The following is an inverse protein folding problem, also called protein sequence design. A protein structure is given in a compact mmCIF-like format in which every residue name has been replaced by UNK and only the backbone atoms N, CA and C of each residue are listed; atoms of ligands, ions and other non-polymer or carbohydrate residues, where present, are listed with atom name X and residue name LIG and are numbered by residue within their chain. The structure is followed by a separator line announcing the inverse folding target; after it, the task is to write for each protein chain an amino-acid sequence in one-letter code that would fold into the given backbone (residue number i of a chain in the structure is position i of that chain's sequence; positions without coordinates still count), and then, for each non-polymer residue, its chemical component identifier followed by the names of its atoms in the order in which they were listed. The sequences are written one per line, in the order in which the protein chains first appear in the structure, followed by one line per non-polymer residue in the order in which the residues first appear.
data_IF_423826765228
#
_entry.id   IF_423826765228
#
_cell.length_a   1.000
_cell.length_b   1.000
_cell.length_c   1.000
_cell.angle_alpha   90.00
_cell.angle_beta   90.00
_cell.angle_gamma   90.00
#
_symmetry.space_group_name_H-M   'P 1'
#
loop_
_entity.id
_entity.type
_entity.pdbx_description
1 polymer ?
#
# COMPACT_ATOMS: atom_id res chain seq x y z
N UNK A 1 -18.12 -6.31 -8.08
CA UNK A 1 -17.19 -4.94 -8.07
C UNK A 1 -16.96 -4.50 -9.57
N UNK A 2 -16.15 -4.96 -10.55
CA UNK A 2 -16.25 -4.53 -12.11
C UNK A 2 -17.67 -4.54 -12.72
N UNK A 3 -18.42 -5.93 -12.17
CA UNK A 3 -19.85 -5.58 -12.46
C UNK A 3 -21.00 -4.76 -12.22
N UNK A 4 -20.82 -4.45 -11.08
CA UNK A 4 -21.26 -3.45 -10.22
C UNK A 4 -21.37 -1.77 -10.34
N UNK A 5 -20.29 -1.88 -11.41
CA UNK A 5 -19.48 -0.30 -11.56
C UNK A 5 -20.01 -0.32 -12.83
N UNK A 6 -20.48 -1.23 -13.94
CA UNK A 6 -21.18 -1.49 -15.14
C UNK A 6 -22.90 -1.21 -15.07
N UNK A 7 -23.63 -2.13 -13.61
CA UNK A 7 -24.68 -2.08 -13.75
C UNK A 7 -25.59 -0.56 -13.93
N UNK A 8 -25.16 0.34 -13.44
CA UNK A 8 -25.53 1.65 -13.57
C UNK A 8 -26.31 2.19 -14.99
N UNK A 9 -25.11 1.68 -16.09
CA UNK A 9 -24.89 2.14 -17.29
C UNK A 9 -25.88 1.32 -17.84
N UNK A 10 -25.89 0.13 -17.55
CA UNK A 10 -26.85 -1.78 -17.77
C UNK A 10 -28.03 -1.16 -17.90
N UNK A 11 -28.73 -0.47 -16.57
CA UNK A 11 -30.02 -0.08 -16.25
C UNK A 11 -30.35 1.00 -17.16
N UNK A 12 -29.55 1.68 -17.53
CA UNK A 12 -29.53 3.58 -18.45
C UNK A 12 -29.68 3.54 -19.40
N UNK A 13 -29.52 2.23 -20.36
CA UNK A 13 -29.30 1.96 -21.58
C UNK A 13 -30.06 0.59 -22.25
N UNK A 14 -30.82 0.99 -23.45
CA UNK A 14 -31.46 -0.14 -24.31
C UNK A 14 -30.40 -1.28 -24.66
N UNK A 15 -29.77 -0.24 -24.85
CA UNK A 15 -28.29 -1.55 -26.15
C UNK A 15 -27.14 -1.37 -25.84
N UNK A 16 -27.08 -1.60 -24.16
CA UNK A 16 -25.48 -1.60 -23.90
C UNK A 16 -24.57 -1.80 -24.83
N UNK A 17 -23.56 -1.28 -24.77
CA UNK A 17 -22.56 -1.61 -25.40
C UNK A 17 -20.65 -1.22 -24.88
N UNK A 18 -19.54 -1.77 -24.85
CA UNK A 18 -19.03 -2.01 -24.60
C UNK A 18 -18.10 0.09 -24.67
N UNK A 19 -18.33 0.31 -25.98
CA UNK A 19 -17.87 1.63 -26.39
C UNK A 19 -18.32 2.56 -25.65
N UNK A 20 -20.27 2.15 -25.57
CA UNK A 20 -20.57 3.17 -25.12
C UNK A 20 -20.90 3.27 -23.25
N UNK A 21 -20.36 2.49 -22.59
CA UNK A 21 -20.17 2.03 -21.05
C UNK A 21 -18.70 3.46 -20.77
N UNK A 22 -17.54 2.96 -21.80
CA UNK A 22 -16.66 3.75 -21.89
C UNK A 22 -16.64 5.36 -22.04
N UNK A 23 -17.86 5.52 -23.01
CA UNK A 23 -17.87 6.99 -23.17
C UNK A 23 -18.47 7.25 -21.77
N UNK A 24 -19.93 6.86 -21.04
CA UNK A 24 -20.63 6.92 -20.32
C UNK A 24 -20.15 7.08 -19.03
N UNK A 25 -19.04 6.10 -18.57
CA UNK A 25 -17.96 5.80 -17.21
C UNK A 25 -16.82 7.37 -17.33
N UNK A 26 -16.37 7.58 -18.55
CA UNK A 26 -15.66 8.73 -18.57
C UNK A 26 -16.66 10.27 -18.16
N UNK A 27 -17.89 10.49 -18.72
CA UNK A 27 -18.60 11.73 -18.68
C UNK A 27 -19.42 11.94 -17.34
N UNK A 28 -19.04 10.30 -16.53
CA UNK A 28 -19.78 10.63 -14.98
C UNK A 28 -19.51 12.32 -14.28
N UNK A 29 -20.11 12.60 -13.74
CA UNK A 29 -20.08 13.74 -13.07
C UNK A 29 -20.36 13.38 -11.38
N UNK A 30 -20.58 12.28 -10.96
CA UNK A 30 -20.76 11.66 -9.37
C UNK A 30 -19.12 11.09 -9.11
N UNK A 31 -18.84 11.92 -8.37
CA UNK A 31 -17.64 11.95 -7.52
C UNK A 31 -17.40 10.74 -6.81
N UNK A 32 -18.17 9.82 -6.50
CA UNK A 32 -18.58 8.70 -5.33
C UNK A 32 -18.43 7.44 -6.85
N UNK A 33 -18.49 7.36 -7.56
CA UNK A 33 -18.69 6.77 -9.09
C UNK A 33 -16.92 6.82 -9.77
N UNK A 34 -17.18 8.07 -10.00
CA UNK A 34 -15.33 8.25 -9.82
C UNK A 34 -13.91 7.96 -9.36
N UNK A 35 -14.64 8.11 -8.02
CA UNK A 35 -13.36 7.53 -6.98
C UNK A 35 -13.44 5.61 -7.46
N UNK A 36 -14.82 5.03 -7.32
CA UNK A 36 -14.84 3.76 -7.15
C UNK A 36 -13.94 3.40 -8.57
N UNK A 37 -14.51 3.84 -9.71
CA UNK A 37 -14.01 3.27 -11.12
C UNK A 37 -12.16 3.72 -11.02
N UNK A 38 -12.04 4.62 -10.64
CA UNK A 38 -10.21 4.45 -10.06
C UNK A 38 -9.55 3.56 -9.02
N UNK A 39 -10.51 3.48 -8.26
CA UNK A 39 -10.50 2.82 -7.61
C UNK A 39 -9.93 1.10 -8.12
N UNK A 40 -10.90 0.68 -9.13
CA UNK A 40 -11.08 -0.36 -9.37
C UNK A 40 -10.43 -0.91 -11.00
N UNK A 41 -10.54 0.11 -11.36
CA UNK A 41 -9.92 0.24 -12.84
C UNK A 41 -8.44 0.66 -12.90
N UNK A 42 -7.88 1.40 -12.42
CA UNK A 42 -6.44 1.86 -12.37
C UNK A 42 -5.84 1.37 -11.37
N UNK A 43 -6.26 1.39 -10.01
CA UNK A 43 -5.49 0.84 -8.97
C UNK A 43 -5.29 -0.54 -9.17
N UNK A 44 -6.42 -1.44 -9.53
CA UNK A 44 -6.54 -2.85 -9.59
C UNK A 44 -5.14 -3.05 -10.36
N UNK A 45 -5.79 -2.74 -11.73
CA UNK A 45 -4.70 -3.19 -13.44
C UNK A 45 -3.79 -3.03 -12.89
N UNK A 46 -2.90 -1.40 -11.78
CA UNK A 46 -1.68 -0.96 -11.54
C UNK A 46 -1.17 -2.47 -10.69
N UNK A 47 -1.96 -2.53 -9.72
CA UNK A 47 -1.27 -4.19 -8.58
C UNK A 47 -1.09 -4.97 -10.19
N UNK A 48 -1.87 -5.37 -10.74
CA UNK A 48 -1.41 -6.13 -11.52
C UNK A 48 -0.06 -6.30 -12.61
N UNK A 49 -0.25 -5.27 -12.53
CA UNK A 49 0.67 -4.65 -13.77
C UNK A 49 2.31 -4.94 -12.57
N UNK A 50 2.26 -4.41 -11.80
CA UNK A 50 3.30 -4.18 -10.55
C UNK A 50 3.74 -5.70 -10.02
N UNK A 51 2.46 -6.63 -10.28
CA UNK A 51 2.78 -8.23 -9.79
C UNK A 51 3.60 -8.80 -10.66
N UNK A 52 2.81 -8.34 -11.89
CA UNK A 52 3.49 -8.99 -13.06
C UNK A 52 4.97 -8.49 -13.42
N UNK A 53 5.33 -7.58 -13.29
CA UNK A 53 6.47 -6.71 -13.25
C UNK A 53 7.45 -6.66 -12.37
N UNK A 54 6.96 -7.18 -11.74
CA UNK A 54 7.62 -7.86 -10.22
C UNK A 54 8.16 -9.90 -10.63
N UNK A 55 6.82 -10.45 -11.03
CA UNK A 55 7.32 -11.77 -11.28
C UNK A 55 7.83 -12.27 -12.94
N UNK A 56 7.53 -11.43 -13.31
CA UNK A 56 8.15 -11.51 -15.05
C UNK A 56 9.37 -10.58 -14.84
N UNK A 57 9.68 -9.67 -14.39
CA UNK A 57 10.75 -8.31 -15.15
C UNK A 57 10.39 -8.24 -15.93
N UNK A 58 9.27 -6.88 -15.56
CA UNK A 58 9.03 -6.39 -16.75
C UNK A 58 9.26 -4.57 -16.33
N UNK A 59 10.51 -4.27 -15.94
CA UNK A 59 10.81 -2.79 -15.51
C UNK A 59 9.99 -1.83 -15.42
N UNK A 60 9.51 -1.96 -16.86
CA UNK A 60 8.48 -0.66 -17.37
C UNK A 60 7.26 -0.84 -16.60
N UNK A 61 6.60 -2.69 -16.55
CA UNK A 61 5.48 -2.63 -15.89
C UNK A 61 5.48 -2.27 -14.37
N UNK A 62 6.35 -2.43 -14.02
CA UNK A 62 6.71 -1.93 -12.48
C UNK A 62 6.76 -0.46 -12.02
N UNK A 63 7.71 0.35 -13.25
CA UNK A 63 7.78 1.88 -12.85
C UNK A 63 6.30 2.43 -13.71
N UNK A 64 5.54 1.96 -14.35
CA UNK A 64 4.78 2.27 -14.85
C UNK A 64 3.58 2.13 -13.41
N UNK A 65 3.36 1.29 -12.94
CA UNK A 65 2.49 0.89 -11.90
C UNK A 65 3.00 1.85 -10.32
N UNK A 66 4.29 1.82 -10.35
CA UNK A 66 4.75 2.66 -8.95
C UNK A 66 4.39 4.27 -9.48
N UNK A 67 4.42 4.38 -10.47
CA UNK A 67 3.83 6.02 -11.40
C UNK A 67 2.81 6.60 -10.78
N UNK A 68 1.46 5.08 -11.06
CA UNK A 68 0.15 5.18 -10.60
C UNK A 68 0.20 5.34 -9.49
N UNK A 69 0.59 4.32 -8.60
CA UNK A 69 0.61 4.49 -6.99
C UNK A 69 1.62 5.98 -6.08
N UNK A 70 2.35 6.27 -6.94
CA UNK A 70 3.13 7.49 -6.65
C UNK A 70 2.58 8.69 -5.54
N UNK A 71 1.64 9.44 -6.05
CA UNK A 71 0.76 10.17 -6.00
C UNK A 71 -0.29 9.67 -4.13
N UNK A 72 -0.42 8.50 -4.39
CA UNK A 72 -1.26 7.56 -2.84
C UNK A 72 -0.10 7.09 -1.85
N UNK A 73 1.04 6.80 -2.35
CA UNK A 73 2.35 7.04 -1.47
C UNK A 73 2.55 8.17 -0.42
N UNK A 74 2.64 8.98 -1.56
CA UNK A 74 3.41 10.47 -1.18
C UNK A 74 1.88 11.56 -0.36
N UNK A 75 0.90 10.83 0.24
CA UNK A 75 -0.49 11.47 0.32
C UNK A 75 -0.54 10.59 1.70
N UNK A 76 -0.28 9.87 2.24
CA UNK A 76 -0.08 8.92 3.49
C UNK A 76 0.78 8.60 4.06
N UNK A 77 2.27 8.55 3.76
CA UNK A 77 3.35 7.96 4.46
C UNK A 77 4.22 9.11 5.05
N UNK A 78 4.79 8.11 6.49
CA UNK A 78 5.89 9.29 6.89
C UNK A 78 6.79 9.82 6.03
N UNK A 79 7.26 10.90 6.45
CA UNK A 79 8.23 12.12 5.65
C UNK A 79 9.39 11.59 5.29
N UNK A 80 9.87 10.19 5.65
CA UNK A 80 11.17 9.54 5.22
C UNK A 80 10.88 9.09 4.20
N UNK A 81 9.39 7.65 4.17
CA UNK A 81 9.35 7.14 3.10
C UNK A 81 8.83 8.26 1.74
N UNK A 82 8.09 9.22 1.78
CA UNK A 82 8.03 10.01 0.99
C UNK A 82 9.55 10.74 -0.15
N UNK A 83 10.70 10.84 0.85
CA UNK A 83 11.58 11.51 0.22
C UNK A 83 12.70 10.28 -0.43
N UNK A 84 12.39 8.50 0.33
CA UNK A 84 13.16 8.24 -0.45
C UNK A 84 13.10 7.63 -1.65
N UNK A 85 11.27 7.96 -1.86
CA UNK A 85 11.16 7.88 -2.91
C UNK A 85 10.73 8.47 -4.22
N UNK A 86 10.83 9.96 -3.83
CA UNK A 86 11.29 10.82 -4.50
C UNK A 86 12.99 11.05 -4.99
N UNK A 87 13.37 10.70 -3.98
CA UNK A 87 15.00 10.42 -4.58
C UNK A 87 15.56 9.27 -5.11
N UNK A 88 14.97 8.15 -5.12
CA UNK A 88 15.04 6.94 -6.06
C UNK A 88 14.68 7.35 -7.42
N UNK A 89 13.28 8.27 -7.64
CA UNK A 89 12.93 8.78 -9.12
C UNK A 89 14.02 9.44 -9.74
N UNK A 90 14.12 10.60 -8.92
CA UNK A 90 15.58 11.83 -9.17
C UNK A 90 16.83 10.91 -9.50
N UNK A 91 17.11 9.83 -8.71
CA UNK A 91 18.61 9.40 -9.06
C UNK A 91 18.64 8.56 -10.36
N UNK A 92 17.26 7.86 -10.21
CA UNK A 92 16.86 7.17 -11.87
C UNK A 92 17.21 7.91 -12.91
N UNK A 93 16.76 9.18 -13.14
CA UNK A 93 16.67 9.72 -14.09
C UNK A 93 18.14 10.63 -14.15
N UNK A 94 18.93 11.16 -13.49
CA UNK A 94 20.34 11.84 -13.56
C UNK A 94 21.06 10.49 -13.88
N UNK A 95 21.19 9.60 -13.98
CA UNK A 95 21.67 8.36 -14.42
C UNK A 95 22.04 8.46 -16.18
N UNK A 96 23.20 8.11 -16.42
CA UNK A 96 23.73 7.93 -18.31
C UNK A 96 22.90 6.70 -18.49
N UNK A 97 22.28 7.01 -19.97
CA UNK A 97 21.13 5.93 -20.43
C UNK A 97 22.12 4.42 -20.49
N UNK A 98 23.41 4.45 -20.27
CA UNK A 98 24.08 2.90 -20.58
C UNK A 98 24.14 2.39 -19.00
N UNK A 99 24.35 3.23 -17.64
CA UNK A 99 24.30 2.61 -16.36
C UNK A 99 22.52 2.37 -16.43
N UNK A 100 21.75 3.49 -16.88
CA UNK A 100 20.56 2.92 -16.34
C UNK A 100 20.00 2.06 -16.96
N UNK A 101 20.29 1.47 -18.26
CA UNK A 101 20.00 -0.03 -19.01
C UNK A 101 20.78 -1.14 -18.35
N UNK A 102 22.31 -1.11 -17.89
CA UNK A 102 22.72 -2.08 -16.89
C UNK A 102 21.96 -2.54 -15.99
N UNK A 103 21.56 -1.43 -14.94
CA UNK A 103 20.56 -1.51 -13.94
C UNK A 103 19.68 -1.68 -13.86
N UNK A 104 19.03 -1.85 -15.25
CA UNK A 104 17.52 -2.44 -15.74
C UNK A 104 17.40 -4.10 -15.65
N UNK A 105 18.41 -4.31 -16.46
CA UNK A 105 19.08 -5.96 -17.06
C UNK A 105 18.93 -6.56 -16.42
N UNK A 106 19.92 -5.82 -15.16
CA UNK A 106 20.72 -6.73 -13.95
C UNK A 106 19.52 -6.85 -12.74
N UNK A 107 18.26 -5.81 -12.56
CA UNK A 107 17.80 -6.04 -11.63
C UNK A 107 16.96 -7.34 -11.02
N UNK A 108 17.66 -8.11 -11.69
CA UNK A 108 16.46 -9.46 -11.26
C UNK A 108 17.86 -10.51 -12.14
N UNK A 109 17.54 -12.05 -11.52
CA UNK A 109 18.10 -13.20 -12.08
C UNK A 109 17.04 -14.10 -12.36
N UNK A 110 17.47 -14.73 -13.57
CA UNK A 110 16.97 -16.48 -13.94
C UNK A 110 17.11 -17.87 -13.10
N UNK A 111 16.70 -18.15 -11.94
CA UNK A 111 17.20 -19.60 -11.31
C UNK A 111 17.09 -20.67 -12.35
N UNK A 112 16.18 -20.58 -13.23
CA UNK A 112 15.51 -21.92 -13.51
C UNK A 112 16.33 -22.46 -14.65
N UNK A 113 16.68 -21.25 -15.82
CA UNK A 113 17.53 -20.80 -16.76
C UNK A 113 16.64 -20.73 -18.17
N UNK A 114 15.01 -20.84 -17.53
CA UNK A 114 13.84 -20.20 -18.72
C UNK A 114 13.90 -18.65 -18.34
N UNK A 115 14.06 -18.41 -20.15
CA UNK A 115 14.47 -16.82 -20.13
C UNK A 115 13.01 -15.78 -20.06
N UNK A 116 11.89 -16.75 -19.03
CA UNK A 116 10.41 -15.86 -18.94
C UNK A 116 10.58 -15.80 -17.32
N UNK A 117 11.31 -16.83 -16.50
CA UNK A 117 11.29 -16.71 -14.94
C UNK A 117 12.41 -15.96 -14.58
N UNK A 118 12.23 -14.78 -14.63
CA UNK A 118 13.39 -14.10 -13.43
C UNK A 118 12.60 -13.36 -12.34
N UNK A 119 13.28 -13.65 -11.14
CA UNK A 119 13.30 -13.44 -9.39
C UNK A 119 14.46 -12.04 -9.30
N UNK A 120 12.91 -11.27 -8.77
CA UNK A 120 13.75 -10.65 -8.13
C UNK A 120 14.97 -11.00 -6.81
N UNK A 121 16.16 -10.13 -6.71
CA UNK A 121 16.86 -10.91 -5.75
C UNK A 121 16.25 -11.03 -4.17
N UNK A 122 15.57 -9.59 -3.85
CA UNK A 122 15.16 -10.12 -2.35
C UNK A 122 14.04 -10.78 -2.27
N UNK A 123 13.44 -11.31 -3.14
CA UNK A 123 12.30 -12.63 -3.71
C UNK A 123 14.05 -13.92 -3.45
N UNK A 124 14.41 -14.25 -3.69
CA UNK A 124 15.68 -14.82 -3.88
C UNK A 124 15.95 -15.36 -2.78
N UNK A 125 16.33 -13.92 -2.12
CA UNK A 125 16.92 -13.90 -1.21
C UNK A 125 16.27 -14.57 0.11
N UNK A 126 15.08 -14.10 0.21
CA UNK A 126 13.64 -14.52 0.83
C UNK A 126 13.12 -16.04 1.41
N UNK A 127 13.47 -16.35 -0.18
CA UNK A 127 13.19 -17.88 -0.70
C UNK A 127 14.44 -18.86 0.19
N UNK A 128 16.03 -18.19 -0.53
CA UNK A 128 17.04 -18.81 0.36
C UNK A 128 16.25 -18.10 2.30
N UNK A 129 16.50 -17.52 2.57
CA UNK A 129 15.79 -17.30 4.10
C UNK A 129 15.21 -18.57 5.02
N UNK A 130 13.91 -18.58 4.37
CA UNK A 130 12.96 -19.57 4.77
C UNK A 130 13.45 -20.73 4.21
N UNK A 131 14.70 -21.33 3.28
CA UNK A 131 15.18 -22.53 3.48
C UNK A 131 16.18 -22.72 4.84
N UNK A 132 16.97 -21.79 4.88
CA UNK A 132 17.98 -21.43 5.90
C UNK A 132 17.56 -21.50 7.50
N UNK A 133 16.15 -20.93 7.49
CA UNK A 133 15.14 -21.01 9.04
C UNK A 133 14.53 -22.47 9.23
N UNK A 134 14.34 -23.01 8.27
CA UNK A 134 13.94 -24.72 8.28
C UNK A 134 15.42 -25.04 8.99
N UNK A 135 16.58 -25.10 9.13
CA UNK A 135 17.04 -25.48 9.03
C UNK A 135 18.24 -25.14 10.44
N UNK A 136 17.74 -24.43 11.33
CA UNK A 136 18.16 -23.52 12.47
C UNK A 136 17.12 -24.21 13.71
N UNK A 137 17.45 -24.28 15.13
CA UNK A 137 16.46 -24.02 16.32
C UNK A 137 15.35 -23.39 16.44
N UNK A 138 14.67 -22.97 16.95
CA UNK A 138 14.03 -21.73 17.39
C UNK A 138 14.23 -20.75 17.82
N UNK A 139 15.17 -20.93 18.93
CA UNK A 139 16.19 -20.20 19.24
C UNK A 139 17.86 -20.19 18.61
N UNK A 140 17.82 -19.69 17.67
CA UNK A 140 19.39 -19.57 16.64
C UNK A 140 20.27 -19.19 17.27
N UNK A 141 21.24 -19.77 17.32
CA UNK A 141 22.74 -18.80 17.17
C UNK A 141 23.35 -18.31 16.72
N UNK A 142 24.53 -17.59 16.42
CA UNK A 142 25.44 -17.38 15.41
C UNK A 142 25.84 -18.16 14.74
N UNK A 143 26.46 -19.61 15.37
CA UNK A 143 27.03 -20.82 14.62
C UNK A 143 26.02 -21.66 14.17
N UNK A 144 24.65 -21.43 14.71
CA UNK A 144 23.33 -22.27 13.80
C UNK A 144 23.62 -21.31 12.58
N UNK A 145 23.26 -20.42 12.35
CA UNK A 145 23.21 -19.30 11.17
C UNK A 145 25.08 -19.84 10.21
N UNK A 146 25.60 -19.74 10.76
CA UNK A 146 26.92 -20.00 9.86
C UNK A 146 26.61 -21.43 9.26
N UNK A 147 26.85 -23.01 9.89
CA UNK A 147 26.52 -23.77 9.76
C UNK A 147 25.35 -23.73 8.91
N UNK A 148 23.97 -23.55 8.95
CA UNK A 148 22.59 -23.70 8.37
C UNK A 148 23.36 -23.05 6.83
N UNK A 149 24.08 -21.81 6.77
CA UNK A 149 24.25 -20.81 5.50
C UNK A 149 25.34 -21.89 4.66
N UNK A 150 26.44 -22.13 5.17
CA UNK A 150 27.95 -23.11 4.56
C UNK A 150 27.11 -24.41 3.88
N UNK A 151 25.50 -24.94 4.65
CA UNK A 151 25.31 -26.44 4.28
C UNK A 151 24.38 -26.21 3.19
N UNK A 152 23.45 -25.27 3.42
CA UNK A 152 21.98 -25.24 2.69
C UNK A 152 22.14 -25.81 1.55
N UNK A 153 22.57 -25.61 0.59
CA UNK A 153 22.95 -26.37 -1.10
C UNK A 153 22.68 -27.95 -0.73
N UNK A 154 24.09 -28.13 0.23
CA UNK A 154 24.29 -30.17 0.23
C UNK A 154 23.21 -30.34 1.22
N UNK A 155 22.63 -29.76 2.30
CA UNK A 155 21.01 -30.17 2.95
C UNK A 155 20.24 -29.82 1.95
N UNK A 156 20.10 -29.43 0.86
CA UNK A 156 18.50 -29.17 0.00
C UNK A 156 18.69 -30.26 -0.58
N UNK A 157 19.96 -31.16 -2.08
CA UNK A 157 20.39 -31.99 -2.38
C UNK A 157 20.20 -33.52 -1.71
N UNK A 158 20.52 -33.36 -0.37
CA UNK A 158 20.38 -34.42 0.45
C UNK A 158 19.12 -34.48 0.65
N UNK A 159 17.81 -33.84 1.07
CA UNK A 159 16.60 -34.13 1.46
C UNK A 159 15.98 -34.51 0.22
N UNK A 160 16.40 -34.11 -0.59
CA UNK A 160 15.44 -34.43 -2.13
C UNK A 160 16.14 -35.73 -2.30
N UNK A 161 17.32 -36.07 -2.28
CA UNK A 161 17.91 -37.59 -2.75
C UNK A 161 16.88 -38.67 -1.70
N UNK A 162 16.71 -38.03 -0.29
CA UNK A 162 16.00 -38.91 0.82
C UNK A 162 14.80 -38.81 0.21
N UNK A 163 14.06 -37.57 0.27
CA UNK A 163 12.61 -37.57 -0.50
C UNK A 163 12.26 -38.50 -1.38
N UNK A 164 13.13 -38.85 -2.56
CA UNK A 164 13.13 -39.77 -3.71
C UNK A 164 13.69 -40.84 -3.70
N UNK A 165 14.34 -41.26 -2.59
CA UNK A 165 14.41 -42.90 -1.92
C UNK A 165 12.96 -43.28 -1.54
N UNK A 166 12.03 -42.38 -0.79
CA UNK A 166 11.67 -43.25 -0.13
C UNK A 166 9.75 -42.94 -0.48
N UNK A 167 10.33 -42.19 -1.82
CA UNK A 167 8.97 -42.05 -2.64
C UNK A 167 8.23 -40.85 -2.18
N UNK A 168 8.59 -40.29 -1.43
CA UNK A 168 7.81 -38.67 -0.88
C UNK A 168 7.88 -37.89 -2.26
N UNK A 169 6.45 -37.88 -2.97
CA UNK A 169 6.30 -36.63 -3.66
C UNK A 169 6.09 -35.81 -2.65
N UNK A 170 6.69 -34.40 -2.78
CA UNK A 170 5.98 -33.89 -2.26
C UNK A 170 4.40 -33.38 -2.65
N UNK A 171 3.70 -33.68 -2.80
CA UNK A 171 2.09 -33.37 -2.23
C UNK A 171 2.38 -32.68 -0.92
N UNK A 172 2.44 -31.41 -1.02
CA UNK A 172 2.26 -30.65 0.45
C UNK A 172 0.73 -31.06 0.91
N UNK A 173 1.04 -31.75 1.67
CA UNK A 173 -0.43 -31.86 2.82
C UNK A 173 -0.87 -30.00 3.44
N UNK A 174 -0.68 -29.15 2.27
CA UNK A 174 -1.67 -28.09 2.66
C UNK A 174 -3.10 -28.34 3.48
N UNK A 175 -3.42 -29.16 4.23
CA UNK A 175 -4.60 -28.41 5.14
C UNK A 175 -4.90 -27.47 4.51
N UNK A 176 -6.43 -27.70 3.29
CA UNK A 176 -6.73 -26.32 2.83
C UNK A 176 -6.99 -25.45 4.18
N UNK A 177 -6.19 -24.54 4.20
CA UNK A 177 -6.48 -22.82 4.80
C UNK A 177 -8.07 -23.23 4.23
N UNK A 178 -9.10 -22.63 5.19
CA UNK A 178 -10.59 -22.97 4.64
C UNK A 178 -10.79 -21.69 4.02
N UNK A 179 -9.89 -21.24 2.70
CA UNK A 179 -9.94 -20.01 2.50
C UNK A 179 -11.56 -19.71 1.98
N UNK A 180 -12.53 -19.11 2.87
CA UNK A 180 -13.84 -18.85 2.15
C UNK A 180 -13.99 -18.57 0.65
N UNK A 181 -14.43 -19.88 -0.19
CA UNK A 181 -14.97 -19.88 -1.61
C UNK A 181 -14.68 -18.17 -2.43
N UNK A 182 -13.72 -17.80 -2.84
CA UNK A 182 -13.69 -16.52 -3.83
C UNK A 182 -15.12 -16.21 -4.11
N UNK A 183 -15.56 -17.13 -4.65
CA UNK A 183 -17.05 -16.84 -5.80
C UNK A 183 -17.92 -16.54 -4.74
N UNK A 184 -18.17 -17.07 -3.41
CA UNK A 184 -19.53 -17.27 -2.39
C UNK A 184 -19.19 -15.73 -1.30
N UNK A 185 -18.06 -15.10 -1.37
CA UNK A 185 -16.76 -14.12 -0.64
C UNK A 185 -17.50 -12.99 -1.63
N UNK A 186 -17.15 -12.91 -2.89
CA UNK A 186 -17.53 -11.89 -4.25
C UNK A 186 -18.80 -12.00 -4.41
N UNK A 187 -19.82 -12.79 -3.81
CA UNK A 187 -21.06 -12.68 -4.02
C UNK A 187 -21.93 -12.43 -2.75
N UNK A 188 -21.61 -12.77 -1.59
CA UNK A 188 -21.64 -11.59 -0.62
C UNK A 188 -21.17 -9.86 -1.03
N UNK A 189 -20.25 -9.70 -1.00
CA UNK A 189 -19.87 -8.56 -1.50
C UNK A 189 -20.85 -7.91 -2.23
N UNK A 190 -21.12 -8.70 -3.18
CA UNK A 190 -22.07 -7.99 -4.25
C UNK A 190 -23.05 -7.53 -3.80
N UNK A 191 -24.10 -8.62 -3.08
CA UNK A 191 -24.99 -8.38 -2.04
C UNK A 191 -25.30 -7.17 -1.22
N UNK A 192 -24.10 -6.81 -0.67
CA UNK A 192 -23.71 -6.07 0.18
C UNK A 192 -23.90 -4.15 -0.27
N UNK A 193 -23.01 -4.33 -1.37
CA UNK A 193 -22.67 -3.00 -2.20
C UNK A 193 -24.55 -2.27 -3.13
N UNK A 194 -24.98 -3.55 -3.27
CA UNK A 194 -26.30 -3.75 -4.03
C UNK A 194 -26.93 -3.16 -2.97
N UNK A 195 -27.45 -3.96 -2.12
CA UNK A 195 -28.30 -3.26 -1.06
C UNK A 195 -28.14 -1.80 -0.31
N UNK A 196 -26.85 -1.45 -0.40
CA UNK A 196 -26.31 -0.33 0.51
C UNK A 196 -26.61 1.03 -1.49
N UNK A 197 -26.89 0.60 -2.39
CA UNK A 197 -27.04 1.40 -3.29
C UNK A 197 -25.43 2.32 -3.75
N UNK A 198 -24.68 1.35 -3.34
CA UNK A 198 -23.21 2.13 -2.68
C UNK A 198 -22.75 2.80 -4.49
N UNK A 199 -22.92 2.18 -5.12
CA UNK A 199 -21.98 2.44 -6.72
C UNK A 199 -23.16 3.33 -7.49
N UNK A 200 -24.40 3.32 -7.34
CA UNK A 200 -25.53 4.02 -8.28
C UNK A 200 -24.67 5.11 -8.71
N UNK A 201 -25.21 5.63 -9.48
CA UNK A 201 -25.03 6.90 -9.15
C UNK A 201 -26.22 8.46 -9.48
N UNK A 202 -27.45 7.32 -9.90
CA UNK A 202 -29.15 8.06 -10.21
C UNK A 202 -29.90 8.03 -8.67
N UNK A 203 -29.37 7.32 -7.52
CA UNK A 203 -29.91 7.67 -6.53
C UNK A 203 -29.93 8.59 -5.45
N UNK A 204 -30.57 9.41 -5.33
CA UNK A 204 -30.73 10.93 -4.49
C UNK A 204 -30.53 10.70 -2.98
N UNK A 205 -30.28 11.99 -2.02
CA UNK A 205 -29.56 11.43 -0.85
C UNK A 205 -28.52 10.74 0.03
N UNK A 206 -27.56 10.49 -1.58
CA UNK A 206 -26.47 9.54 -0.80
C UNK A 206 -25.37 10.78 -0.04
N UNK A 207 -25.25 10.07 1.04
CA UNK A 207 -24.33 10.66 2.10
C UNK A 207 -23.25 9.81 1.22
N UNK A 208 -21.59 10.80 1.26
CA UNK A 208 -20.24 10.00 1.57
C UNK A 208 -20.08 9.34 2.58
N UNK A 209 -20.46 8.10 2.56
CA UNK A 209 -20.04 7.11 3.53
C UNK A 209 -19.08 6.24 3.46
N UNK A 210 -18.73 5.29 4.21
CA UNK A 210 -18.14 3.85 3.92
C UNK A 210 -18.96 3.02 3.83
N UNK A 211 -18.55 2.00 2.96
CA UNK A 211 -19.50 0.69 2.53
C UNK A 211 -20.53 0.68 4.20
N UNK A 212 -20.37 0.04 4.80
CA UNK A 212 -20.71 0.18 6.29
C UNK A 212 -21.68 1.06 6.65
N UNK A 213 -21.82 2.42 5.67
CA UNK A 213 -22.82 3.65 6.41
C UNK A 213 -22.69 4.31 7.69
N UNK A 214 -21.21 3.99 8.51
CA UNK A 214 -20.86 4.35 9.76
C UNK A 214 -20.44 5.88 9.68
N UNK A 215 -18.74 5.41 8.87
CA UNK A 215 -18.02 7.13 8.71
C UNK A 215 -18.85 7.77 7.55
N UNK A 216 -18.80 8.76 7.69
CA UNK A 216 -19.18 10.07 6.56
C UNK A 216 -17.32 10.25 6.02
N UNK A 217 -17.37 10.12 5.19
CA UNK A 217 -15.85 10.65 4.12
C UNK A 217 -15.87 12.05 4.51
N UNK A 218 -14.72 12.24 3.75
CA UNK A 218 -14.45 13.63 3.75
C UNK A 218 -14.52 14.42 2.58
N UNK A 219 -14.91 15.39 2.25
CA UNK A 219 -14.61 16.39 0.60
C UNK A 219 -13.59 16.16 -0.05
N UNK A 220 -12.38 16.48 0.90
CA UNK A 220 -11.26 16.07 0.39
C UNK A 220 -10.62 14.36 -0.14
N UNK A 221 -11.36 13.22 0.25
CA UNK A 221 -11.74 11.98 -0.48
C UNK A 221 -12.17 11.33 -1.34
N UNK A 222 -13.21 12.96 -1.82
CA UNK A 222 -13.80 12.36 -3.06
C UNK A 222 -12.73 13.03 -3.96
N UNK A 223 -11.84 14.04 -4.01
CA UNK A 223 -11.08 14.47 -4.61
C UNK A 223 -9.49 13.91 -4.39
N UNK A 224 -9.21 12.76 -3.52
CA UNK A 224 -8.29 12.32 -3.40
C UNK A 224 -6.80 11.84 -4.54
N UNK A 225 -7.26 11.83 -5.46
CA UNK A 225 -6.59 11.25 -6.74
C UNK A 225 -5.88 12.46 -7.26
N UNK A 226 -6.31 13.74 -7.08
CA UNK A 226 -6.17 14.79 -7.25
C UNK A 226 -5.11 16.33 -6.35
N UNK A 227 -5.77 15.71 -4.98
CA UNK A 227 -5.29 16.46 -4.08
C UNK A 227 -3.75 15.48 -3.61
N UNK A 228 -3.94 13.94 -4.09
CA UNK A 228 -2.48 13.90 -3.76
C UNK A 228 -1.61 14.01 -4.93
N UNK A 229 -1.80 14.55 -6.60
CA UNK A 229 -1.32 14.74 -7.14
C UNK A 229 -0.42 16.18 -6.75
N UNK A 230 -1.33 17.14 -6.72
CA UNK A 230 -1.06 18.19 -6.23
C UNK A 230 0.26 18.44 -4.90
N UNK A 231 -0.40 17.72 -4.14
CA UNK A 231 0.96 17.55 -2.62
C UNK A 231 2.10 16.67 -3.44
N UNK A 232 2.36 16.17 -4.22
CA UNK A 232 3.51 15.06 -4.68
C UNK A 232 3.82 16.67 -5.16
N UNK A 233 3.54 17.48 -6.44
CA UNK A 233 4.12 18.19 -6.52
C UNK A 233 4.70 19.04 -6.04
N UNK A 234 3.97 19.88 -5.04
CA UNK A 234 4.26 20.87 -3.93
C UNK A 234 5.62 20.31 -2.87
N UNK A 235 5.53 18.92 -3.14
CA UNK A 235 7.11 18.23 -2.46
C UNK A 235 7.92 18.39 -3.18
N UNK A 236 8.19 17.68 -4.66
CA UNK A 236 9.05 17.22 -5.38
C UNK A 236 9.77 19.27 -5.42
N UNK A 237 8.48 20.10 -5.48
CA UNK A 237 9.27 21.53 -5.97
C UNK A 237 10.21 21.70 -4.65
N UNK A 238 9.47 22.33 -3.52
CA UNK A 238 9.84 22.32 -2.51
C UNK A 238 11.24 21.68 -2.01
N UNK A 239 11.74 20.25 -2.41
CA UNK A 239 13.11 19.70 -1.87
C UNK A 239 13.78 19.59 -2.64
N UNK A 240 13.36 19.66 -4.07
CA UNK A 240 14.28 19.24 -5.06
C UNK A 240 15.09 20.52 -5.88
N UNK A 241 13.51 21.62 -5.69
CA UNK A 241 13.92 22.55 -6.82
C UNK A 241 14.15 23.91 -5.83
N UNK A 242 13.78 23.94 -4.34
CA UNK A 242 13.14 25.16 -4.05
C UNK A 242 14.91 25.01 -2.93
N UNK A 243 14.52 23.61 -2.41
CA UNK A 243 15.52 23.29 -1.16
C UNK A 243 14.86 24.26 0.02
N UNK A 244 13.97 24.27 0.27
CA UNK A 244 13.26 25.30 1.57
C UNK A 244 12.33 24.27 2.43
N UNK A 245 12.12 24.36 3.60
CA UNK A 245 11.67 23.67 4.84
C UNK A 245 10.46 23.51 4.14
N UNK A 246 9.52 22.27 4.21
CA UNK A 246 8.19 22.18 3.74
C UNK A 246 7.79 22.79 5.15
N UNK A 247 6.38 23.33 5.08
CA UNK A 247 5.95 23.71 5.97
C UNK A 247 5.29 22.28 6.57
N UNK A 248 4.35 22.29 7.31
CA UNK A 248 3.49 21.19 8.13
C UNK A 248 2.61 20.75 6.84
N UNK A 249 3.29 18.90 7.36
CA UNK A 249 3.25 18.16 6.27
C UNK A 249 1.30 17.40 6.42
N UNK A 250 0.26 17.64 6.30
CA UNK A 250 -0.82 17.33 6.76
C UNK A 250 -1.17 16.03 5.85
N UNK A 251 -1.84 14.88 6.33
CA UNK A 251 -2.18 13.57 5.81
C UNK A 251 -3.74 14.07 4.80
N UNK A 252 -4.47 13.78 3.78
CA UNK A 252 -5.57 13.64 3.25
C UNK A 252 -6.28 13.39 4.39
N UNK A 253 -7.11 14.32 4.54
CA UNK A 253 -8.31 13.66 5.71
C UNK A 253 -9.37 12.07 5.00
N UNK A 254 -9.76 10.98 5.44
CA UNK A 254 -10.67 10.60 4.88
C UNK A 254 -12.02 10.43 5.27
N UNK A 255 -12.39 10.70 6.88
CA UNK A 255 -13.20 10.95 6.70
C UNK A 255 -13.61 12.46 7.66
N UNK A 256 -14.86 13.23 7.46
CA UNK A 256 -15.39 14.05 8.04
C UNK A 256 -14.92 14.53 9.25
N UNK A 257 -14.81 13.70 10.24
CA UNK A 257 -13.95 14.01 11.93
C UNK A 257 -12.29 13.97 11.72
N UNK A 258 -11.80 13.20 10.59
CA UNK A 258 -10.70 14.05 10.55
C UNK A 258 -10.20 15.24 9.76
N UNK A 259 -11.22 15.52 8.76
CA UNK A 259 -10.86 17.17 8.56
C UNK A 259 -11.30 17.98 9.26
N UNK A 260 -12.09 17.75 10.26
CA UNK A 260 -12.49 18.92 11.24
C UNK A 260 -11.17 18.69 12.36
N UNK A 261 -11.08 17.75 12.73
CA UNK A 261 -9.31 17.42 13.55
C UNK A 261 -8.50 18.32 13.17
N UNK A 262 -8.14 18.03 11.52
CA UNK A 262 -7.15 18.84 10.69
C UNK A 262 -7.05 20.36 10.93
N UNK A 263 -8.74 20.81 10.69
CA UNK A 263 -8.99 22.46 10.68
C UNK A 263 -8.31 23.17 12.26
N UNK A 264 -9.26 22.09 13.19
CA UNK A 264 -9.07 22.64 14.91
C UNK A 264 -8.18 22.44 14.93
N UNK A 265 -6.71 21.65 14.62
CA UNK A 265 -5.24 21.57 14.80
C UNK A 265 -4.26 22.99 14.07
N UNK A 266 -4.95 23.16 13.18
CA UNK A 266 -4.68 24.24 12.29
C UNK A 266 -4.36 25.74 13.21
N UNK A 267 -5.24 26.02 14.20
CA UNK A 267 -5.03 26.90 14.86
C UNK A 267 -4.46 26.65 16.74
N UNK A 268 -4.52 25.44 16.70
CA UNK A 268 -3.58 25.03 17.94
C UNK A 268 -2.45 26.12 18.34
N UNK A 269 -1.94 26.32 19.27
CA UNK A 269 -0.52 26.56 20.12
C UNK A 269 0.45 25.66 20.05
N UNK A 270 1.58 25.73 20.13
CA UNK A 270 2.89 24.72 20.28
C UNK A 270 2.45 24.13 21.36
N UNK A 271 2.00 25.21 22.79
CA UNK A 271 1.68 24.34 24.28
C UNK A 271 0.89 23.37 24.54
N UNK A 272 -0.27 23.77 23.19
CA UNK A 272 -1.30 22.94 23.21
C UNK A 272 -1.40 21.87 22.78
N UNK A 273 -0.89 21.74 21.42
CA UNK A 273 0.24 20.28 20.89
C UNK A 273 0.55 19.68 21.73
N UNK A 274 1.37 20.32 22.66
CA UNK A 274 2.25 19.48 23.53
C UNK A 274 1.45 19.15 24.72
N UNK A 275 0.60 19.38 24.87
CA UNK A 275 -0.02 19.16 26.05
C UNK A 275 -0.99 17.77 25.40
N UNK A 276 -1.90 17.56 24.03
CA UNK A 276 -2.31 16.72 23.73
C UNK A 276 -1.50 15.38 23.48
N UNK A 277 -0.08 15.47 23.08
CA UNK A 277 0.90 14.68 22.87
C UNK A 277 1.32 13.88 24.30
N UNK A 278 1.38 14.77 25.27
CA UNK A 278 1.53 14.40 26.48
C UNK A 278 0.13 13.15 27.25
N UNK A 279 -0.48 13.62 26.79
CA UNK A 279 -1.80 13.03 26.79
C UNK A 279 -1.99 11.50 26.66
N UNK A 280 -1.57 11.73 24.91
CA UNK A 280 -1.81 10.62 24.36
C UNK A 280 -0.39 9.45 24.77
N UNK A 281 0.80 10.27 25.11
CA UNK A 281 2.15 8.99 25.28
C UNK A 281 1.62 7.86 26.35
N UNK A 282 0.62 8.07 27.11
CA UNK A 282 0.17 7.13 28.25
C UNK A 282 -0.29 6.35 27.68
N UNK A 283 -0.94 6.02 26.19
CA UNK A 283 -1.27 4.90 26.00
C UNK A 283 -0.52 4.16 24.48
N UNK A 284 0.56 4.56 24.47
CA UNK A 284 1.94 3.95 23.76
C UNK A 284 2.08 2.61 24.63
N UNK A 285 3.02 1.70 23.72
CA UNK A 285 3.80 0.69 24.28
C UNK A 285 5.08 1.60 24.52
N UNK A 286 6.21 0.77 25.50
CA UNK A 286 7.30 1.02 26.32
C UNK A 286 8.28 1.61 25.38
N UNK A 287 8.49 0.58 23.92
CA UNK A 287 9.73 1.22 23.21
C UNK A 287 8.76 2.39 22.67
N UNK A 288 7.54 2.86 22.20
CA UNK A 288 7.35 4.14 21.69
C UNK A 288 7.27 5.01 22.73
N UNK A 289 7.04 4.83 23.69
CA UNK A 289 7.26 6.10 24.53
C UNK A 289 8.61 6.78 24.73
N UNK A 290 9.06 6.01 24.84
CA UNK A 290 11.25 6.07 24.77
C UNK A 290 11.14 7.12 23.30
N UNK A 291 10.85 6.63 22.66
CA UNK A 291 10.83 7.84 21.07
C UNK A 291 10.70 9.17 21.00
N UNK A 292 9.41 9.45 21.94
CA UNK A 292 8.59 10.39 22.45
C UNK A 292 9.07 11.06 23.20
N UNK A 293 10.35 11.22 23.98
CA UNK A 293 10.82 12.29 25.37
C UNK A 293 11.24 13.42 24.86
N UNK A 294 10.89 14.68 25.18
CA UNK A 294 11.82 15.45 25.24
C UNK A 294 11.59 16.56 24.31
N UNK A 295 10.23 16.87 24.07
CA UNK A 295 9.52 17.27 22.91
C UNK A 295 9.58 19.24 23.11
N UNK A 296 9.81 19.76 23.99
CA UNK A 296 9.52 21.15 24.60
C UNK A 296 10.71 21.73 23.38
N UNK A 297 11.29 20.99 22.83
CA UNK A 297 12.56 21.93 22.42
C UNK A 297 12.17 22.10 20.79
N UNK A 298 11.72 21.02 20.07
CA UNK A 298 11.07 20.64 18.96
C UNK A 298 9.93 21.78 18.41
N UNK A 299 10.05 22.22 16.98
CA UNK A 299 8.97 23.22 16.06
C UNK A 299 7.45 23.17 16.55
N UNK A 300 6.87 23.76 16.51
CA UNK A 300 5.32 23.58 16.51
C UNK A 300 5.10 22.32 15.12
N UNK A 301 5.77 22.64 13.98
CA UNK A 301 5.90 21.93 12.91
C UNK A 301 5.99 20.15 12.88
N UNK A 302 7.15 19.99 13.87
CA UNK A 302 8.03 19.50 14.63
C UNK A 302 6.29 18.59 15.26
N UNK A 303 6.54 19.11 15.89
CA UNK A 303 5.06 18.64 16.89
C UNK A 303 3.68 17.91 16.53
N UNK A 304 3.14 19.16 15.41
CA UNK A 304 2.47 18.38 14.37
C UNK A 304 2.56 16.80 13.98
N UNK A 305 3.89 17.25 13.28
CA UNK A 305 4.24 16.16 12.67
C UNK A 305 4.04 14.03 13.94
N UNK A 306 4.92 14.81 14.98
CA UNK A 306 5.04 13.58 16.10
C UNK A 306 3.20 13.08 16.62
N UNK A 307 2.73 14.33 16.62
CA UNK A 307 0.99 14.04 17.03
C UNK A 307 0.28 13.29 16.13
N UNK A 308 0.45 13.42 14.71
CA UNK A 308 0.26 12.42 13.66
C UNK A 308 0.83 10.87 14.04
N UNK A 309 2.23 11.10 13.93
CA UNK A 309 2.73 9.56 14.30
C UNK A 309 2.03 8.89 15.41
N UNK A 310 2.50 10.07 16.76
CA UNK A 310 1.66 9.14 17.58
C UNK A 310 0.42 8.14 17.36
N UNK A 311 -0.61 8.85 16.43
CA UNK A 311 -2.16 8.87 16.34
C UNK A 311 -1.63 7.32 15.25
N UNK A 312 -1.28 7.23 14.64
CA UNK A 312 -1.30 6.57 13.39
C UNK A 312 -0.77 4.97 14.00
N UNK A 313 -0.11 5.23 15.04
CA UNK A 313 0.61 3.92 15.86
C UNK A 313 -0.69 3.39 16.57
N UNK A 314 -1.11 4.34 17.65
CA UNK A 314 -2.57 3.95 18.09
C UNK A 314 -3.39 3.59 17.46
N UNK A 315 -4.30 4.16 16.01
CA UNK A 315 -4.75 3.06 15.43
C UNK A 315 -4.70 1.97 14.51
N UNK A 316 -3.09 1.93 14.24
CA UNK A 316 -2.87 0.44 13.91
C UNK A 316 -2.70 -0.36 15.16
N UNK A 317 -2.32 -0.51 16.30
CA UNK A 317 -2.75 -1.20 17.11
C UNK A 317 -4.29 -1.83 17.91
N UNK A 318 -5.55 -0.70 17.19
CA UNK A 318 -6.84 -0.99 17.80
C UNK A 318 -7.01 -1.71 16.84
N UNK A 319 -6.71 -1.95 15.12
CA UNK A 319 -7.21 -3.08 14.10
C UNK A 319 -6.59 -4.24 14.78
N UNK A 320 -5.46 -4.57 15.14
CA UNK A 320 -5.16 -5.81 15.76
C UNK A 320 -5.55 -6.50 16.82
N UNK A 321 -6.02 -5.51 17.61
CA UNK A 321 -7.01 -5.98 18.70
C UNK A 321 -8.31 -6.52 18.48
N UNK A 322 -8.58 -6.64 17.13
CA UNK A 322 -10.14 -6.84 16.78
C UNK A 322 -10.26 -7.98 15.82
N UNK A 323 -8.87 -8.56 15.78
CA UNK A 323 -8.58 -10.01 15.12
C UNK A 323 -8.35 -10.81 16.09
N UNK A 324 -8.51 -11.21 17.30
CA UNK A 324 -8.71 -12.44 18.21
C UNK A 324 -9.83 -12.95 17.84
#
# INVERSE_FOLDING_TARGET
MVSELMWPYVISEENPSVEGYLKWAQNQTDHMFRLKYEQVFIYLQAIINFRTGVRFNRPLLRFAARRIFAPIWSARRHPIYRLIEVTDEEQMLRLKPEIRNLIQERIVTSRSKLSNQYQGHDAILEEINKSLKSLIPPIPSQRHWEIAARNCTKFSKLRTNIFNIIGYSESEVNEPRTCPGFTVESRRFRVQIRKANFVNPTADNRDFQNLGGELTLSEEMIRFSEIARMKRIEFIKAKLIEKTPLGIWRPIPVTCEEAELQKSESSLKKSQILSIINSLTPSLGDLDRSRFCGLSNKSREDLVDILQEIRNILAGNSIDANEV
#
